data_IF_921181374664
#
_entry.id   IF_921181374664
#
_cell.length_a   1.000
_cell.length_b   1.000
_cell.length_c   1.000
_cell.angle_alpha   90.00
_cell.angle_beta   90.00
_cell.angle_gamma   90.00
#
_symmetry.space_group_name_H-M   'P 1'
#
loop_
_entity.id
_entity.type
_entity.pdbx_description
1 polymer ?
#
# COMPACT_ATOMS: atom_id res chain seq x y z
N UNK A 1 -0.06 -13.41 2.83
CA UNK A 1 0.49 -14.29 3.95
C UNK A 1 1.66 -13.57 3.58
N UNK A 2 1.56 -13.92 5.18
CA UNK A 2 2.74 -13.18 6.41
C UNK A 2 4.15 -13.74 5.91
N UNK A 3 4.52 -15.12 4.68
CA UNK A 3 5.76 -15.03 4.45
C UNK A 3 6.06 -14.27 2.95
N UNK A 4 5.21 -13.67 2.28
CA UNK A 4 5.12 -12.89 1.11
C UNK A 4 5.46 -11.31 1.24
N UNK A 5 4.67 -11.25 2.81
CA UNK A 5 4.60 -9.71 3.54
C UNK A 5 3.78 -9.30 2.34
N UNK A 6 2.86 -9.89 1.85
CA UNK A 6 1.33 -9.16 1.50
C UNK A 6 0.53 -8.65 2.01
N UNK A 7 -0.79 -7.90 2.31
CA UNK A 7 -1.03 -7.24 3.17
C UNK A 7 -2.15 -7.34 2.52
N UNK A 8 -3.36 -7.29 2.73
CA UNK A 8 -4.79 -7.25 2.14
C UNK A 8 -5.26 -6.22 3.04
N UNK A 9 -5.69 -4.71 2.25
CA UNK A 9 -6.43 -3.69 3.31
C UNK A 9 -7.59 -3.21 2.19
N UNK A 10 -8.59 -3.58 3.27
CA UNK A 10 -10.24 -3.16 2.55
C UNK A 10 -9.89 -1.62 2.90
N UNK A 11 -10.44 -0.19 1.83
CA UNK A 11 -10.41 0.83 2.78
C UNK A 11 -11.35 1.43 2.57
N UNK A 12 -11.63 1.53 4.37
CA UNK A 12 -13.50 2.08 4.36
C UNK A 12 -13.48 3.52 4.19
N UNK A 13 -12.20 4.35 4.27
CA UNK A 13 -12.03 5.54 3.21
C UNK A 13 -10.95 5.77 2.61
N UNK A 14 -11.20 6.86 1.76
CA UNK A 14 -9.88 7.10 1.39
C UNK A 14 -10.63 8.50 0.59
N UNK A 15 -8.62 9.54 0.77
CA UNK A 15 -9.13 10.59 -0.05
C UNK A 15 -9.40 11.04 -1.26
N UNK A 16 -9.09 9.46 -1.99
CA UNK A 16 -10.03 9.86 -3.32
C UNK A 16 -10.83 8.97 -3.39
N UNK A 17 -12.55 9.47 -3.20
CA UNK A 17 -13.76 8.73 -3.03
C UNK A 17 -13.84 7.62 -3.91
N UNK A 18 -12.91 7.57 -4.88
CA UNK A 18 -13.19 6.12 -6.24
C UNK A 18 -12.43 5.58 -5.20
N UNK A 19 -11.53 5.07 -4.34
CA UNK A 19 -10.96 4.22 -3.73
C UNK A 19 -11.62 3.72 -2.26
N UNK A 20 -12.42 4.69 -1.75
CA UNK A 20 -13.81 3.67 -1.03
C UNK A 20 -14.45 2.09 -1.42
N UNK A 21 -13.68 1.08 -0.14
CA UNK A 21 -14.31 -0.07 -0.75
C UNK A 21 -13.38 -1.12 -1.19
N UNK A 22 -12.67 -0.07 -2.02
CA UNK A 22 -11.58 -0.75 -3.07
C UNK A 22 -10.54 -1.84 -1.93
N UNK A 23 -9.80 -2.94 -2.31
CA UNK A 23 -9.57 -3.72 -1.48
C UNK A 23 -7.82 -4.00 -2.14
N UNK A 24 -6.55 -3.18 -1.71
CA UNK A 24 -5.59 -3.14 -2.04
C UNK A 24 -4.26 -4.30 -1.69
N UNK A 25 -3.88 -4.88 -2.43
CA UNK A 25 -2.55 -5.72 -2.16
C UNK A 25 -1.67 -5.12 -1.99
N UNK A 26 -0.84 -4.86 -0.36
CA UNK A 26 0.34 -4.26 -0.30
C UNK A 26 1.68 -4.92 -0.38
N UNK A 27 2.69 -4.89 -0.24
CA UNK A 27 3.73 -5.80 -0.01
C UNK A 27 4.63 -5.18 1.06
N UNK A 28 4.51 -5.47 2.48
CA UNK A 28 5.24 -4.73 3.41
C UNK A 28 6.52 -5.49 4.61
N UNK A 29 7.63 -4.77 4.48
CA UNK A 29 8.92 -5.10 4.56
C UNK A 29 9.08 -4.21 6.03
N UNK A 30 10.00 -4.58 6.96
CA UNK A 30 10.86 -3.77 7.58
C UNK A 30 11.83 -4.00 7.83
N UNK A 31 12.92 -3.04 7.13
CA UNK A 31 14.07 -3.40 7.01
C UNK A 31 14.98 -1.98 7.37
N UNK A 32 16.22 -2.01 8.37
CA UNK A 32 17.07 -0.85 8.45
C UNK A 32 16.06 -0.14 9.80
N UNK A 33 14.90 -0.52 10.36
CA UNK A 33 14.33 0.10 10.97
C UNK A 33 13.22 1.07 10.60
N UNK A 34 13.31 0.84 8.76
CA UNK A 34 12.39 1.38 8.19
C UNK A 34 11.20 0.43 7.71
N UNK A 35 9.91 0.90 7.69
CA UNK A 35 9.05 -0.02 6.69
C UNK A 35 8.60 0.18 5.27
N UNK A 36 9.48 -0.34 4.55
CA UNK A 36 8.81 0.01 3.29
C UNK A 36 7.62 -1.11 2.64
N UNK A 37 6.68 -0.10 1.87
CA UNK A 37 5.84 -0.62 1.33
C UNK A 37 5.62 -0.49 -0.01
N UNK A 38 5.19 -1.54 -0.70
CA UNK A 38 5.29 -1.89 -2.64
C UNK A 38 3.75 -1.84 -2.75
N UNK A 39 3.46 -1.30 -3.36
CA UNK A 39 1.68 -1.07 -4.09
C UNK A 39 1.84 -1.01 -5.65
N UNK A 40 1.26 -2.00 -6.46
CA UNK A 40 1.20 -2.15 -7.63
C UNK A 40 -0.55 -1.22 -7.78
N UNK A 41 -0.38 -0.65 -8.36
CA UNK A 41 -2.21 0.07 -8.43
C UNK A 41 -2.11 0.96 -9.80
N UNK A 42 -3.30 1.69 -10.02
CA UNK A 42 -3.62 2.44 -10.98
C UNK A 42 -3.77 4.26 -10.29
N UNK A 43 -3.64 4.34 -11.42
CA UNK A 43 -4.10 6.22 -11.57
C UNK A 43 -5.13 6.47 -11.64
N UNK A 44 -5.95 7.63 -10.94
CA UNK A 44 -7.40 7.85 -11.39
C UNK A 44 -7.65 7.87 -12.93
N UNK A 45 -6.47 8.05 -14.22
CA UNK A 45 -7.00 7.77 -15.22
C UNK A 45 -6.65 6.03 -15.80
N UNK A 46 -6.57 5.78 -14.87
CA UNK A 46 -6.40 3.96 -15.31
C UNK A 46 -5.04 3.85 -15.53
N UNK A 47 -4.09 4.38 -15.75
CA UNK A 47 -2.54 3.99 -15.77
C UNK A 47 -2.40 3.00 -14.66
N UNK A 48 -1.19 2.08 -15.11
CA UNK A 48 -0.98 1.11 -14.12
C UNK A 48 0.43 1.99 -13.13
N UNK A 49 0.92 1.92 -12.13
CA UNK A 49 1.75 2.54 -11.64
C UNK A 49 2.37 1.31 -10.33
N UNK A 50 3.78 1.37 -10.26
CA UNK A 50 4.01 0.86 -8.70
C UNK A 50 4.22 2.12 -7.79
N UNK A 51 4.09 1.50 -6.98
CA UNK A 51 4.28 3.01 -5.64
C UNK A 51 5.36 2.29 -4.21
N UNK A 52 6.54 3.21 -3.85
CA UNK A 52 7.24 2.64 -2.61
C UNK A 52 6.91 3.67 -1.75
N UNK A 53 6.57 3.65 -0.78
CA UNK A 53 6.03 4.68 0.60
C UNK A 53 7.20 3.84 1.47
N UNK A 54 8.15 4.68 1.69
CA UNK A 54 9.15 4.58 3.04
C UNK A 54 9.28 5.20 4.35
N UNK A 55 8.59 4.33 5.12
CA UNK A 55 7.63 4.52 7.06
C UNK A 55 8.86 4.74 7.20
N UNK A 56 9.33 6.10 8.27
CA UNK A 56 9.96 5.64 10.17
C UNK A 56 8.90 5.42 10.93
N UNK A 57 9.60 4.77 11.87
CA UNK A 57 9.17 4.78 13.11
C UNK A 57 9.02 6.20 13.88
N UNK A 58 7.59 6.64 14.60
CA UNK A 58 7.44 7.35 15.31
C UNK A 58 7.69 6.84 16.36
N UNK A 59 8.43 7.81 16.88
CA UNK A 59 8.79 7.43 18.53
C UNK A 59 7.81 8.16 19.17
#
# INVERSE_FOLDING_TARGET
DEASGDVHTHLVAALSPSHVGATLIRNMKVEDGKLIIRLTTTTPDNMPVNRTLTWERAG
#
